data_IF_648563246699
#
_entry.id   IF_648563246699
#
_cell.length_a   1.000
_cell.length_b   1.000
_cell.length_c   1.000
_cell.angle_alpha   90.00
_cell.angle_beta   90.00
_cell.angle_gamma   90.00
#
_symmetry.space_group_name_H-M   'P 1'
#
loop_
_entity.id
_entity.type
_entity.pdbx_description
1 polymer ?
#
# COMPACT_ATOMS: atom_id res chain seq x y z
N UNK A 1 2.64 15.62 13.48
CA UNK A 1 3.13 14.57 13.17
C UNK A 1 3.08 14.61 11.33
N UNK A 2 4.67 14.61 10.52
CA UNK A 2 4.49 14.92 9.40
C UNK A 2 3.47 14.19 8.66
N UNK A 3 3.36 14.53 7.21
CA UNK A 3 2.12 13.51 6.19
C UNK A 3 3.24 12.01 6.15
N UNK A 4 4.29 12.49 5.56
CA UNK A 4 4.85 11.06 5.45
C UNK A 4 5.25 10.21 6.62
N UNK A 5 5.19 10.56 7.77
CA UNK A 5 5.23 9.82 8.98
C UNK A 5 3.92 9.16 9.27
N UNK A 6 3.16 9.89 8.77
CA UNK A 6 1.62 9.38 9.09
C UNK A 6 0.97 8.39 8.21
N UNK A 7 1.72 8.61 7.15
CA UNK A 7 1.15 7.51 5.89
C UNK A 7 2.13 5.85 5.81
N UNK A 8 3.40 6.51 6.33
CA UNK A 8 4.32 5.10 6.95
C UNK A 8 3.59 4.26 8.42
N UNK A 9 3.23 5.04 8.88
CA UNK A 9 2.45 4.51 10.18
C UNK A 9 1.39 4.06 9.64
N UNK A 10 0.12 4.67 9.45
CA UNK A 10 -0.94 4.08 8.57
C UNK A 10 -0.58 2.77 7.96
N UNK A 11 0.27 2.88 6.56
CA UNK A 11 0.30 1.30 5.74
C UNK A 11 1.10 0.59 6.33
N UNK A 12 1.61 1.00 8.06
CA UNK A 12 2.60 -0.37 8.52
C UNK A 12 0.90 -1.13 8.91
N UNK A 13 0.13 -0.01 9.37
CA UNK A 13 -0.91 -0.70 10.63
C UNK A 13 -1.91 -1.55 9.30
N UNK A 14 -2.35 -0.53 7.99
CA UNK A 14 -2.85 -1.96 6.94
C UNK A 14 -1.79 -3.26 6.72
N UNK A 15 -1.03 -3.23 6.87
CA UNK A 15 -0.04 -4.44 6.77
C UNK A 15 -0.19 -5.26 7.67
N UNK A 16 -0.26 -4.67 8.58
CA UNK A 16 -0.49 -5.94 10.21
C UNK A 16 -1.85 -6.39 10.20
N UNK A 17 -2.45 -5.70 9.36
CA UNK A 17 -3.92 -5.72 9.86
C UNK A 17 -4.58 -6.63 8.70
N UNK A 18 -3.48 -6.60 6.95
CA UNK A 18 -3.75 -7.73 6.17
C UNK A 18 -3.13 -8.83 6.36
N UNK A 19 -2.20 -9.15 7.14
CA UNK A 19 -1.44 -10.43 7.57
C UNK A 19 -2.47 -11.03 8.66
N UNK A 20 -2.91 -10.09 9.63
CA UNK A 20 -4.02 -11.08 10.33
C UNK A 20 -4.67 -11.89 9.69
N UNK A 21 -5.42 -10.94 8.75
CA UNK A 21 -6.62 -11.27 8.03
C UNK A 21 -6.45 -12.46 6.88
N UNK A 22 -5.20 -12.45 6.38
CA UNK A 22 -4.45 -13.48 5.59
C UNK A 22 -4.39 -14.59 6.73
N UNK A 23 -3.45 -14.84 7.29
CA UNK A 23 -3.31 -15.75 8.44
C UNK A 23 -5.12 -16.45 8.85
N UNK A 24 -5.79 -16.02 9.32
CA UNK A 24 -6.54 -16.42 9.88
C UNK A 24 -7.94 -16.83 8.72
N UNK A 25 -7.32 -16.84 7.43
CA UNK A 25 -8.11 -17.36 6.29
C UNK A 25 -7.28 -18.09 5.14
N UNK A 26 -5.93 -18.63 6.06
CA UNK A 26 -5.09 -19.50 5.38
C UNK A 26 -5.97 -21.27 5.22
N UNK A 27 -5.88 -21.66 3.75
CA UNK A 27 -6.67 -22.84 3.66
C UNK A 27 -8.42 -22.80 3.16
N UNK A 28 -9.05 -21.50 3.60
CA UNK A 28 -9.91 -21.28 3.47
C UNK A 28 -10.27 -20.53 1.97
N UNK A 29 -11.62 -21.32 1.63
CA UNK A 29 -12.10 -20.53 0.32
C UNK A 29 -11.89 -19.12 0.16
N UNK A 30 -11.92 -18.19 0.62
CA UNK A 30 -11.76 -16.97 0.93
C UNK A 30 -10.44 -16.22 1.76
N UNK A 31 -9.11 -17.13 0.97
CA UNK A 31 -7.94 -16.90 1.41
C UNK A 31 -7.42 -15.64 0.76
N UNK A 32 -6.66 -15.17 1.73
CA UNK A 32 -6.14 -13.46 0.88
C UNK A 32 -4.73 -13.85 0.14
N UNK A 33 -4.75 -12.98 -1.14
CA UNK A 33 -3.51 -12.84 -1.66
C UNK A 33 -2.42 -12.38 -0.52
N UNK A 34 -1.28 -12.26 -1.39
CA UNK A 34 -0.10 -11.67 -0.61
C UNK A 34 -0.12 -9.94 -0.91
N UNK A 35 -1.09 -9.23 -2.03
CA UNK A 35 -0.71 -8.66 -2.07
C UNK A 35 -2.42 -7.06 -1.75
N UNK A 36 -1.85 -6.09 -2.00
CA UNK A 36 -3.03 -5.44 -1.83
C UNK A 36 -2.98 -3.33 -2.01
N UNK A 37 -3.77 -3.07 -2.31
CA UNK A 37 -3.46 -1.51 -2.96
C UNK A 37 -3.84 -0.71 -1.53
N UNK A 38 -3.42 0.27 -1.40
CA UNK A 38 -3.89 1.75 -0.54
C UNK A 38 -3.80 2.86 -1.48
N UNK A 39 -5.00 3.33 -1.01
CA UNK A 39 -5.10 5.36 -1.97
C UNK A 39 -5.42 5.62 -0.40
N UNK A 40 -4.38 6.92 -0.25
CA UNK A 40 -4.40 7.99 0.88
C UNK A 40 -4.99 8.88 0.59
N UNK A 41 -5.61 9.48 1.49
CA UNK A 41 -6.17 10.72 1.17
C UNK A 41 -6.47 12.23 2.42
N UNK A 42 -6.36 12.67 2.15
CA UNK A 42 -6.07 14.16 3.58
C UNK A 42 -8.08 14.57 3.17
N UNK A 43 -8.80 15.24 4.10
CA UNK A 43 -9.58 15.93 5.26
C UNK A 43 -9.12 17.20 5.75
N UNK A 44 -9.51 18.83 5.42
CA UNK A 44 -9.63 19.31 6.83
C UNK A 44 -9.66 18.61 7.82
N UNK A 45 -8.83 18.81 8.66
CA UNK A 45 -10.05 18.90 10.29
C UNK A 45 -8.94 19.66 11.58
N UNK A 46 -9.88 20.65 12.13
CA UNK A 46 -9.04 21.98 13.18
C UNK A 46 -8.66 20.62 13.91
N UNK A 47 -9.21 19.85 14.74
CA UNK A 47 -8.90 19.17 15.58
C UNK A 47 -7.42 18.59 15.50
N UNK A 48 -6.85 18.35 14.25
CA UNK A 48 -5.77 17.55 14.41
C UNK A 48 -4.47 19.28 14.36
N UNK A 49 -3.24 18.66 14.96
CA UNK A 49 -2.07 19.70 14.53
C UNK A 49 -1.41 19.96 13.42
N UNK A 50 -2.08 19.67 12.58
CA UNK A 50 -1.78 20.29 11.37
C UNK A 50 -2.83 20.44 10.13
N UNK A 51 -4.22 20.92 11.16
CA UNK A 51 -5.41 21.26 10.57
C UNK A 51 -6.10 19.96 9.06
N UNK A 52 -5.03 18.82 9.22
CA UNK A 52 -5.56 17.50 8.35
C UNK A 52 -5.87 16.45 9.04
N UNK A 53 -6.60 15.61 8.49
CA UNK A 53 -6.97 14.01 8.90
C UNK A 53 -6.53 12.95 7.45
N UNK A 54 -5.51 12.14 7.89
CA UNK A 54 -4.71 10.99 6.58
C UNK A 54 -6.15 10.12 6.80
N UNK A 55 -6.78 10.03 5.71
CA UNK A 55 -7.46 8.60 5.30
C UNK A 55 -7.23 7.95 4.48
N UNK A 56 -7.66 6.35 4.77
CA UNK A 56 -7.28 5.19 3.49
C UNK A 56 -8.09 4.73 3.13
N UNK A 57 -8.33 4.59 1.50
CA UNK A 57 -9.16 3.34 0.76
C UNK A 57 -7.99 1.99 0.58
N UNK A 58 -8.82 0.78 0.88
CA UNK A 58 -7.79 -0.42 0.89
C UNK A 58 -8.41 -1.45 -0.57
N UNK A 59 -7.97 -2.39 -0.65
CA UNK A 59 -8.21 -3.40 -1.38
C UNK A 59 -7.25 -4.50 -1.36
N UNK A 60 -7.66 -5.45 -0.37
CA UNK A 60 -6.74 -6.64 -0.10
C UNK A 60 -7.27 -7.35 -1.61
N UNK A 61 -6.82 -8.71 -1.98
CA UNK A 61 -7.26 -9.69 -2.79
C UNK A 61 -6.82 -10.64 -2.36
N UNK A 62 -8.37 -11.45 -3.39
CA UNK A 62 -8.20 -13.04 -2.75
C UNK A 62 -7.15 -13.95 -3.37
N UNK A 63 -6.96 -14.67 -2.40
CA UNK A 63 -5.43 -15.23 -3.39
C UNK A 63 -6.17 -16.10 -4.63
N UNK A 64 -5.53 -16.23 -5.72
CA UNK A 64 -5.24 -16.92 -7.01
C UNK A 64 -4.30 -16.43 -7.72
N UNK A 65 -3.85 -16.91 -9.03
CA UNK A 65 -2.40 -17.14 -9.91
C UNK A 65 -2.30 -15.44 -10.29
N UNK A 66 -3.52 -14.65 -10.44
CA UNK A 66 -3.88 -13.62 -10.79
C UNK A 66 -3.13 -12.57 -9.71
N UNK A 67 -3.00 -12.91 -8.69
CA UNK A 67 -2.96 -12.22 -7.35
C UNK A 67 -1.42 -12.20 -6.74
N UNK A 68 -0.36 -13.30 -7.41
CA UNK A 68 0.65 -13.61 -6.62
C UNK A 68 2.15 -12.77 -6.73
N UNK A 69 1.77 -12.38 -7.89
CA UNK A 69 2.78 -11.60 -9.02
C UNK A 69 2.52 -9.81 -8.66
N UNK A 70 2.81 -9.49 -7.86
CA UNK A 70 2.92 -7.94 -7.19
C UNK A 70 3.28 -6.77 -8.79
N UNK A 71 3.95 -6.74 -9.03
CA UNK A 71 3.81 -6.09 -10.63
C UNK A 71 3.17 -6.23 -11.94
N UNK A 72 2.83 -7.51 -12.01
CA UNK A 72 1.46 -7.87 -12.71
C UNK A 72 0.28 -6.98 -11.97
N UNK A 73 -0.30 -7.22 -10.71
CA UNK A 73 -1.52 -6.67 -10.22
C UNK A 73 -1.43 -5.50 -10.48
N UNK A 74 -0.02 -4.78 -10.37
CA UNK A 74 -0.30 -2.96 -10.09
C UNK A 74 -0.50 -3.25 -11.39
N UNK A 75 0.04 -3.41 -12.59
CA UNK A 75 -0.40 -3.16 -14.41
C UNK A 75 -1.61 -3.52 -14.69
N UNK A 76 -2.24 -4.22 -14.10
CA UNK A 76 -3.78 -4.74 -14.55
C UNK A 76 -4.56 -3.63 -13.32
N UNK A 77 -4.21 -3.10 -11.93
CA UNK A 77 -5.08 -2.18 -11.38
C UNK A 77 -4.59 -0.58 -12.47
N UNK A 78 -3.42 -0.45 -12.56
CA UNK A 78 -3.31 0.79 -13.99
C UNK A 78 -4.19 0.99 -14.86
N UNK A 79 -4.27 -0.38 -15.29
CA UNK A 79 -4.85 -0.43 -16.92
C UNK A 79 -6.19 -0.69 -17.11
N UNK A 80 -6.84 -0.92 -15.49
CA UNK A 80 -8.34 -0.62 -14.91
C UNK A 80 -8.48 0.56 -14.51
N UNK A 81 -7.36 1.00 -14.18
CA UNK A 81 -7.67 2.98 -13.73
C UNK A 81 -8.00 3.60 -14.97
N UNK A 82 -7.45 3.77 -15.66
CA UNK A 82 -7.29 4.23 -16.90
C UNK A 82 -8.29 3.98 -17.63
N UNK A 83 -8.56 2.59 -17.69
CA UNK A 83 -10.17 1.69 -18.62
C UNK A 83 -11.38 2.95 -18.24
N UNK A 84 -11.38 2.90 -16.68
CA UNK A 84 -12.67 3.21 -15.91
C UNK A 84 -12.17 5.27 -15.90
N UNK A 85 -11.20 5.86 -15.68
CA UNK A 85 -11.21 7.11 -16.52
C UNK A 85 -11.61 7.56 -17.73
N UNK A 86 -11.07 6.67 -18.62
CA UNK A 86 -11.70 7.02 -19.96
C UNK A 86 -13.38 6.40 -20.33
N UNK A 87 -13.52 5.69 -19.87
CA UNK A 87 -15.29 5.48 -19.99
C UNK A 87 -15.86 6.49 -19.58
N UNK A 88 -15.70 7.08 -17.70
CA UNK A 88 -16.20 8.31 -17.42
C UNK A 88 -16.13 9.75 -18.05
N UNK A 89 -15.23 9.66 -18.68
CA UNK A 89 -14.75 10.82 -19.36
C UNK A 89 -15.64 11.22 -20.64
N UNK A 90 -15.98 9.60 -21.24
CA UNK A 90 -16.73 9.59 -22.25
C UNK A 90 -18.24 10.05 -21.97
N UNK A 91 -18.15 9.76 -21.33
CA UNK A 91 -19.79 9.81 -20.23
C UNK A 91 -20.08 11.32 -19.83
N UNK A 92 -19.48 12.17 -20.07
CA UNK A 92 -18.80 13.55 -19.84
C UNK A 92 -19.30 13.21 -17.76
N UNK A 93 -18.58 12.86 -17.31
CA UNK A 93 -18.51 11.86 -15.47
C UNK A 93 -17.15 11.60 -15.25
N UNK A 94 -16.95 12.22 -13.92
CA UNK A 94 -15.69 12.07 -13.20
C UNK A 94 -15.66 10.89 -12.54
N UNK A 95 -14.84 10.30 -12.35
CA UNK A 95 -14.89 8.46 -11.78
C UNK A 95 -14.52 8.88 -10.64
N UNK A 96 -14.88 8.22 -9.57
CA UNK A 96 -13.85 8.29 -8.48
C UNK A 96 -14.00 6.47 -8.39
N UNK A 97 -12.33 6.53 -7.88
CA UNK A 97 -11.67 5.10 -7.80
C UNK A 97 -12.72 4.24 -5.74
N UNK A 98 -13.26 5.42 -5.59
CA UNK A 98 -13.94 4.24 -3.99
C UNK A 98 -15.32 4.34 -4.52
N UNK A 99 -15.84 4.77 -5.74
CA UNK A 99 -17.27 4.81 -6.05
C UNK A 99 -17.64 3.25 -6.80
N UNK A 100 -18.72 3.07 -6.33
CA UNK A 100 -19.42 1.86 -6.88
C UNK A 100 -19.51 1.46 -8.24
N UNK A 101 -18.82 2.25 -9.27
CA UNK A 101 -18.56 2.16 -10.71
C UNK A 101 -17.43 1.81 -11.07
N UNK A 102 -16.96 0.68 -10.97
CA UNK A 102 -15.54 0.54 -11.11
C UNK A 102 -14.76 0.80 -10.18
N UNK A 103 -14.87 0.42 -9.06
CA UNK A 103 -14.29 0.56 -7.48
C UNK A 103 -12.93 -0.11 -7.52
N UNK A 104 -11.89 0.83 -7.22
CA UNK A 104 -10.80 0.08 -7.29
C UNK A 104 -10.26 -0.50 -5.71
N UNK A 105 -11.28 -0.05 -4.52
CA UNK A 105 -11.30 -0.19 -2.98
C UNK A 105 -12.15 -0.68 -2.84
N UNK A 106 -12.07 -1.87 -1.61
CA UNK A 106 -13.84 -2.60 -1.00
C UNK A 106 -13.36 -2.30 0.14
N UNK A 107 -12.66 -1.49 1.25
CA UNK A 107 -12.38 -1.12 2.64
C UNK A 107 -11.62 0.23 2.78
N UNK A 108 -11.36 0.23 3.79
CA UNK A 108 -10.59 1.51 4.51
C UNK A 108 -11.34 2.34 5.85
N UNK A 109 -11.23 3.77 5.66
CA UNK A 109 -11.95 4.65 6.33
C UNK A 109 -13.26 5.23 5.98
N UNK A 110 -14.11 4.25 6.77
CA UNK A 110 -15.80 4.29 6.27
C UNK A 110 -16.19 5.39 6.23
N UNK A 111 -15.88 6.91 7.02
CA UNK A 111 -16.23 8.15 7.31
C UNK A 111 -15.46 8.93 5.99
N UNK A 112 -14.83 8.70 5.11
CA UNK A 112 -14.03 9.26 4.16
C UNK A 112 -15.19 10.32 3.49
N UNK A 113 -15.12 11.52 3.28
CA UNK A 113 -15.49 12.44 2.65
C UNK A 113 -15.06 12.25 1.18
N UNK A 114 -16.29 12.76 0.35
CA UNK A 114 -16.12 12.58 -0.76
C UNK A 114 -15.53 13.96 -1.51
N UNK A 115 -15.48 14.68 -1.43
CA UNK A 115 -14.32 15.67 -1.85
C UNK A 115 -12.88 15.67 -0.84
N UNK A 116 -12.66 14.41 -0.34
CA UNK A 116 -11.20 14.28 0.50
C UNK A 116 -10.22 13.97 -0.64
N UNK A 117 -8.81 14.69 -0.10
CA UNK A 117 -8.02 15.47 -1.29
C UNK A 117 -7.22 13.98 -1.30
N UNK A 118 -6.59 13.66 -2.64
CA UNK A 118 -5.45 12.45 -2.99
C UNK A 118 -4.74 12.99 -2.68
N UNK A 119 -3.79 12.01 -2.13
CA UNK A 119 -2.28 12.52 -1.38
C UNK A 119 -1.40 11.76 -2.10
N UNK A 120 -1.54 10.50 -2.39
CA UNK A 120 -0.59 9.09 -2.37
C UNK A 120 -1.58 7.67 -3.44
N UNK A 121 -0.25 6.44 -3.42
CA UNK A 121 -0.90 5.49 -3.77
C UNK A 121 0.07 4.59 -3.28
N UNK A 122 -0.21 3.50 -2.72
CA UNK A 122 0.44 2.16 -2.43
C UNK A 122 0.57 1.04 -2.62
N UNK A 123 1.01 -0.16 -2.08
CA UNK A 123 0.87 -1.16 -1.64
C UNK A 123 1.08 -1.99 -0.42
N UNK A 124 -0.08 -2.83 -0.06
CA UNK A 124 0.55 -3.63 0.94
C UNK A 124 0.97 -5.08 0.25
N UNK A 125 2.12 -5.53 1.01
CA UNK A 125 2.60 -7.32 0.75
C UNK A 125 2.87 -7.73 1.49
N UNK A 126 2.55 -9.29 1.76
CA UNK A 126 3.25 -10.42 2.72
C UNK A 126 4.15 -11.25 2.61
N UNK A 127 4.35 -10.83 0.72
CA UNK A 127 6.10 -11.67 0.26
C UNK A 127 6.83 -10.67 1.26
N UNK A 128 7.66 -11.55 1.36
CA UNK A 128 8.79 -11.01 2.44
C UNK A 128 10.27 -11.27 1.90
N UNK A 129 11.00 -10.72 2.76
CA UNK A 129 12.98 -11.49 2.51
C UNK A 129 13.13 -12.84 2.81
N UNK A 130 11.86 -13.40 3.41
CA UNK A 130 11.68 -14.90 3.87
C UNK A 130 11.07 -16.25 2.69
N UNK A 131 10.58 -15.23 1.51
CA UNK A 131 10.05 -15.61 0.30
C UNK A 131 8.27 -14.97 0.19
N UNK A 132 7.72 -15.61 -1.19
CA UNK A 132 7.01 -15.67 -1.19
C UNK A 132 5.54 -16.27 0.17
N UNK A 133 4.45 -15.52 0.00
CA UNK A 133 3.45 -15.44 1.05
C UNK A 133 2.86 -16.90 0.66
N UNK A 134 2.64 -17.15 -0.61
CA UNK A 134 2.08 -18.59 -0.81
C UNK A 134 3.13 -19.52 0.34
N UNK A 135 4.33 -19.27 -0.14
CA UNK A 135 4.83 -20.35 0.70
C UNK A 135 5.23 -20.34 2.23
N UNK A 136 5.24 -19.19 2.34
CA UNK A 136 5.31 -18.90 4.11
C UNK A 136 3.75 -19.82 4.60
N UNK A 137 2.65 -19.28 4.54
CA UNK A 137 1.11 -19.75 4.27
C UNK A 137 0.96 -20.97 4.33
N UNK A 138 1.53 -21.76 3.49
CA UNK A 138 1.78 -23.28 3.15
C UNK A 138 2.60 -23.62 4.46
N UNK A 139 3.87 -22.74 4.15
CA UNK A 139 4.58 -23.60 5.35
C UNK A 139 3.81 -23.50 7.33
N UNK A 140 3.24 -22.42 7.80
CA UNK A 140 2.31 -22.15 8.91
C UNK A 140 1.12 -23.32 8.51
N UNK A 141 0.72 -23.37 7.82
CA UNK A 141 -0.16 -24.43 7.52
C UNK A 141 -0.26 -26.01 7.76
N UNK A 142 0.79 -26.43 7.32
CA UNK A 142 1.25 -27.75 6.91
C UNK A 142 2.09 -27.62 8.99
N UNK A 143 2.30 -26.69 9.31
CA UNK A 143 3.44 -26.99 10.79
C UNK A 143 2.66 -28.20 11.77
N UNK A 144 3.72 -29.14 12.31
CA UNK A 144 3.47 -30.39 12.84
C UNK A 144 3.06 -29.90 14.21
N UNK A 145 2.07 -30.45 14.85
CA UNK A 145 1.09 -30.46 15.91
C UNK A 145 2.21 -30.11 17.50
N UNK A 146 2.90 -30.74 17.19
CA UNK A 146 4.12 -30.84 18.69
C UNK A 146 5.28 -29.66 18.21
N UNK A 147 5.45 -29.28 17.34
CA UNK A 147 6.37 -27.56 17.29
C UNK A 147 6.00 -27.47 18.25
N UNK A 148 7.51 -26.95 18.89
CA UNK A 148 7.34 -26.44 20.27
C UNK A 148 7.38 -24.59 20.35
N UNK A 149 7.66 -23.94 19.52
CA UNK A 149 7.03 -22.93 18.94
C UNK A 149 6.46 -22.44 17.55
N UNK A 150 5.10 -23.06 17.74
CA UNK A 150 4.39 -22.98 16.29
C UNK A 150 4.25 -21.44 15.48
N UNK A 151 4.62 -21.27 14.42
CA UNK A 151 4.51 -20.01 14.20
C UNK A 151 3.61 -19.09 14.01
N UNK A 152 3.10 -17.71 14.41
CA UNK A 152 2.34 -16.80 14.67
C UNK A 152 2.38 -16.07 13.96
N UNK A 153 1.04 -15.65 13.52
CA UNK A 153 0.77 -13.96 13.02
C UNK A 153 1.09 -13.18 13.28
N UNK A 154 2.21 -13.22 14.41
CA UNK A 154 3.11 -12.55 15.14
C UNK A 154 4.93 -12.04 14.51
N UNK A 155 5.10 -14.00 14.31
CA UNK A 155 6.15 -13.82 13.51
C UNK A 155 6.40 -13.33 12.17
N UNK A 156 5.19 -13.10 11.68
CA UNK A 156 5.32 -13.15 9.88
C UNK A 156 5.79 -11.83 9.92
N UNK A 157 6.90 -11.59 8.61
CA UNK A 157 7.26 -10.19 7.71
C UNK A 157 6.17 -9.89 7.11
N UNK A 158 6.08 -8.63 6.58
CA UNK A 158 5.39 -7.65 5.58
C UNK A 158 5.97 -6.87 5.21
N UNK A 159 5.83 -6.44 3.93
CA UNK A 159 6.31 -5.09 3.51
C UNK A 159 4.82 -3.63 2.72
N UNK A 160 5.47 -3.07 2.20
CA UNK A 160 4.55 -2.13 1.65
C UNK A 160 5.34 -0.95 0.79
N UNK A 161 4.65 -0.58 -0.33
CA UNK A 161 5.62 0.54 -0.93
C UNK A 161 4.29 1.69 -1.30
N UNK A 162 5.20 2.93 -1.10
CA UNK A 162 4.16 4.12 -1.76
C UNK A 162 4.75 5.07 -2.07
N UNK A 163 3.64 6.07 -3.23
CA UNK A 163 4.24 6.61 -3.48
C UNK A 163 3.48 8.34 -3.48
N UNK A 164 3.49 9.55 -3.03
CA UNK A 164 2.98 10.36 -3.24
C UNK A 164 2.93 11.35 -4.18
N UNK A 165 2.52 12.24 -4.23
CA UNK A 165 2.53 13.34 -4.97
C UNK A 165 3.23 14.25 -5.36
N UNK A 166 4.03 14.45 -3.90
CA UNK A 166 4.75 15.35 -4.19
C UNK A 166 6.57 14.32 -4.85
N UNK A 167 6.15 13.32 -4.81
CA UNK A 167 7.22 12.47 -5.18
C UNK A 167 8.23 11.72 -4.39
N UNK A 168 7.31 11.77 -3.07
CA UNK A 168 8.43 10.78 -2.04
C UNK A 168 7.86 9.77 -2.21
N UNK A 169 8.83 8.50 -2.07
CA UNK A 169 8.64 7.16 -2.18
C UNK A 169 8.88 6.65 -0.89
N UNK A 170 8.31 5.77 -0.39
CA UNK A 170 8.17 5.32 0.76
C UNK A 170 8.57 3.57 0.79
N UNK A 171 9.51 2.84 1.36
CA UNK A 171 9.07 1.28 1.21
C UNK A 171 9.10 1.12 2.91
N UNK A 172 7.80 0.64 3.70
CA UNK A 172 7.95 -0.23 4.58
C UNK A 172 8.53 -1.41 4.79
N UNK A 173 9.21 -2.19 5.73
CA UNK A 173 9.47 -3.20 6.00
C UNK A 173 8.65 -3.56 7.55
N UNK A 174 7.56 -4.55 7.63
CA UNK A 174 7.67 -4.93 9.25
C UNK A 174 8.18 -6.22 9.24
N UNK A 175 9.38 -6.68 10.21
CA UNK A 175 9.70 -7.61 10.28
C UNK A 175 9.98 -7.66 11.84
N UNK A 176 9.11 -8.87 12.80
CA UNK A 176 9.17 -9.39 14.26
C UNK A 176 10.58 -9.27 14.65
N UNK A 177 11.45 -9.92 14.17
CA UNK A 177 12.64 -10.20 14.29
C UNK A 177 14.00 -9.12 14.33
N UNK A 178 13.17 -7.91 13.70
CA UNK A 178 14.03 -6.54 13.71
C UNK A 178 14.68 -6.09 15.21
N UNK A 179 15.91 -5.48 15.28
CA UNK A 179 17.08 -4.56 15.87
C UNK A 179 15.95 -3.73 16.87
N UNK A 180 16.02 -3.45 18.12
CA UNK A 180 15.30 -2.28 18.79
C UNK A 180 16.42 -0.92 18.34
N UNK A 181 14.80 -0.27 17.74
CA UNK A 181 15.35 1.34 16.90
C UNK A 181 15.44 1.30 15.35
N UNK A 182 15.14 0.35 14.71
CA UNK A 182 14.76 0.32 13.21
C UNK A 182 14.06 0.27 12.94
N UNK A 183 13.46 1.56 12.65
CA UNK A 183 11.61 1.14 12.54
C UNK A 183 11.54 0.73 11.23
N UNK A 184 12.06 0.40 10.20
CA UNK A 184 11.76 -0.29 9.50
C UNK A 184 11.56 0.38 7.64
N UNK A 185 11.22 1.87 8.27
CA UNK A 185 10.78 2.48 7.01
C UNK A 185 12.62 3.69 6.37
N UNK A 186 11.93 3.44 5.08
CA UNK A 186 12.93 3.85 4.23
C UNK A 186 12.40 4.65 3.17
N UNK A 187 13.15 5.71 2.82
CA UNK A 187 12.33 6.92 1.62
C UNK A 187 13.31 7.68 1.31
N UNK A 188 12.57 8.30 -0.35
CA UNK A 188 13.64 9.44 -0.76
C UNK A 188 13.85 10.36 -0.22
N UNK A 189 13.56 10.67 0.39
CA UNK A 189 13.03 12.11 0.98
C UNK A 189 12.97 12.06 2.47
N UNK A 190 12.96 13.25 3.17
CA UNK A 190 13.13 13.33 4.98
C UNK A 190 12.03 12.69 5.50
N UNK A 191 11.39 12.06 6.14
CA UNK A 191 10.15 11.61 6.73
C UNK A 191 9.76 12.71 7.22
N UNK A 192 10.59 13.92 8.12
CA UNK A 192 9.99 15.36 8.41
C UNK A 192 10.43 16.04 7.84
N UNK A 193 9.53 16.95 6.74
CA UNK A 193 10.12 17.64 5.93
C UNK A 193 10.73 19.11 6.57
N UNK A 194 10.99 19.31 7.71
CA UNK A 194 11.59 19.99 8.45
C UNK A 194 13.48 19.82 8.56
N UNK A 195 13.25 18.89 8.31
CA UNK A 195 14.74 18.02 8.48
C UNK A 195 15.50 17.69 7.22
N UNK A 196 16.58 18.33 6.82
CA UNK A 196 17.85 18.68 5.74
C UNK A 196 18.68 17.35 6.30
N UNK A 197 18.72 16.19 5.14
CA UNK A 197 19.57 14.91 5.40
C UNK A 197 20.73 15.72 4.19
N UNK A 198 22.26 16.23 4.57
CA UNK A 198 23.02 16.25 3.98
C UNK A 198 23.65 15.02 2.78
N UNK A 199 23.17 13.63 3.54
CA UNK A 199 23.41 12.34 2.81
C UNK A 199 21.70 11.45 3.16
N UNK A 200 21.32 11.22 1.85
CA UNK A 200 20.10 10.23 1.92
C UNK A 200 20.84 8.75 0.98
N UNK A 201 20.69 7.75 1.70
CA UNK A 201 21.25 6.59 0.84
C UNK A 201 20.42 6.61 0.34
N UNK A 202 19.00 6.48 -0.01
CA UNK A 202 17.80 5.82 0.03
C UNK A 202 17.04 7.07 -1.44
N UNK A 203 17.76 8.40 -1.88
CA UNK A 203 17.58 9.06 -2.81
C UNK A 203 16.97 8.65 -3.96
N UNK A 204 17.81 7.44 -4.41
CA UNK A 204 17.10 6.45 -5.52
C UNK A 204 16.35 5.05 -5.16
N UNK A 205 15.53 4.95 -4.14
CA UNK A 205 14.97 4.27 -3.29
C UNK A 205 14.35 3.17 -4.71
N UNK A 206 13.34 3.47 -5.68
CA UNK A 206 12.92 3.32 -6.18
C UNK A 206 13.52 1.92 -7.69
N UNK A 207 14.70 2.33 -7.42
CA UNK A 207 16.05 2.03 -8.14
C UNK A 207 16.65 0.70 -7.47
N UNK A 208 16.09 0.97 -5.98
CA UNK A 208 16.68 -0.21 -4.70
C UNK A 208 16.07 -1.36 -5.22
N UNK A 209 16.79 -2.76 -4.47
CA UNK A 209 16.56 -4.07 -4.66
C UNK A 209 16.85 -5.05 -5.49
N UNK A 210 15.73 -6.20 -5.62
CA UNK A 210 15.63 -6.85 -6.54
C UNK A 210 14.90 -6.46 -7.94
N UNK A 211 14.74 -7.62 -8.97
CA UNK A 211 14.00 -6.94 -10.29
C UNK A 211 12.90 -6.66 -9.96
N UNK A 212 11.98 -7.77 -9.03
CA UNK A 212 10.58 -7.79 -8.88
C UNK A 212 10.42 -6.54 -7.91
N UNK A 213 10.71 -6.01 -6.99
CA UNK A 213 11.07 -5.33 -6.07
C UNK A 213 10.99 -3.86 -7.09
N UNK A 214 11.84 -3.31 -8.18
CA UNK A 214 12.43 -2.39 -9.48
C UNK A 214 10.95 -2.79 -10.15
N UNK A 215 10.59 -3.33 -10.32
CA UNK A 215 9.77 -3.50 -11.42
C UNK A 215 7.94 -3.35 -10.69
N UNK A 216 8.09 -3.98 -9.70
CA UNK A 216 6.76 -3.43 -8.60
C UNK A 216 6.94 -1.73 -8.68
N UNK A 217 7.76 -1.09 -8.51
CA UNK A 217 8.31 0.35 -8.71
C UNK A 217 7.79 1.31 -9.72
N UNK A 218 8.27 0.59 -10.65
CA UNK A 218 7.88 1.31 -12.24
C UNK A 218 6.25 0.35 -12.07
N UNK A 219 5.57 -0.18 -11.93
CA UNK A 219 3.92 -0.61 -12.19
C UNK A 219 3.42 -0.02 -11.15
N UNK A 220 3.47 0.68 -9.74
CA UNK A 220 3.12 1.67 -8.89
C UNK A 220 3.25 3.04 -9.52
N UNK A 221 4.52 3.57 -9.86
CA UNK A 221 4.86 5.05 -10.87
C UNK A 221 3.55 5.14 -12.24
N UNK A 222 3.12 4.00 -12.71
CA UNK A 222 2.43 4.14 -13.72
C UNK A 222 0.78 4.21 -13.36
N UNK A 223 0.42 3.36 -12.05
CA UNK A 223 -0.70 3.56 -11.50
C UNK A 223 -1.09 4.97 -10.67
N UNK A 224 0.01 5.19 -10.19
CA UNK A 224 -0.35 6.47 -9.26
C UNK A 224 -0.12 7.97 -10.20
N UNK A 225 0.82 7.95 -11.36
CA UNK A 225 0.62 8.90 -12.47
C UNK A 225 -0.74 8.96 -13.14
N UNK A 226 -1.25 7.63 -13.08
CA UNK A 226 -2.87 7.64 -13.95
C UNK A 226 -4.18 8.23 -12.50
N UNK A 227 -3.78 7.74 -11.68
CA UNK A 227 -4.66 8.57 -10.25
C UNK A 227 -4.22 9.92 -10.19
N UNK A 228 -2.61 10.56 -10.36
CA UNK A 228 -2.64 11.70 -9.81
C UNK A 228 -3.54 12.61 -11.28
N UNK A 229 -3.03 12.47 -12.36
CA UNK A 229 -3.45 12.80 -13.70
C UNK A 229 -4.91 13.22 -13.64
N UNK A 230 -5.80 12.26 -12.69
CA UNK A 230 -7.54 12.02 -12.83
C UNK A 230 -7.90 12.87 -11.82
N UNK A 231 -7.17 12.26 -10.92
CA UNK A 231 -7.71 13.37 -9.93
C UNK A 231 -7.38 14.47 -8.99
N UNK A 232 -6.32 14.88 -9.55
CA UNK A 232 -6.02 16.32 -9.16
C UNK A 232 -6.22 17.46 -10.67
N UNK A 233 -6.23 17.01 -11.92
CA UNK A 233 -6.62 17.57 -12.83
C UNK A 233 -7.95 18.11 -12.71
N UNK A 234 -8.27 18.92 -12.27
CA UNK A 234 -10.13 19.90 -11.46
C UNK A 234 -9.85 20.43 -10.40
N UNK A 235 -8.88 21.01 -10.25
CA UNK A 235 -9.05 21.83 -8.70
C UNK A 235 -8.73 23.13 -9.58
N UNK A 236 -10.07 23.97 -9.36
CA UNK A 236 -9.80 25.34 -9.36
C UNK A 236 -8.49 25.60 -8.32
N UNK A 237 -7.68 26.39 -9.19
CA UNK A 237 -7.03 27.16 -8.27
C UNK A 237 -7.30 28.27 -7.19
#
# INVERSE_FOLDING_TARGET
MDLRLQVASRLRGVNAKHCHEAFDRIGKRNALGPHGVVLFYTTPDQQMPHHYRLLIATRLFLAGPESDDLPRVLHDLARTAAGNVARANKQGRRWDPRGPEGSMVNGGDLDMPRDAAYVGAGVTTLDSDEGPWHTIAHSVRNQPLDTPRPRTVFDLSGQGLVLLIDGTALRMVRNPHRRLGDDGITSNRSLDAGRRWPYNPHADLTQQGDQTLRAAWVQLGVLHRTLTGHLLAGRPA
#
